data_IF_632320252264
#
_entry.id   IF_632320252264
#
_cell.length_a   1.000
_cell.length_b   1.000
_cell.length_c   1.000
_cell.angle_alpha   90.00
_cell.angle_beta   90.00
_cell.angle_gamma   90.00
#
_symmetry.space_group_name_H-M   'P 1'
#
loop_
_entity.id
_entity.type
_entity.pdbx_description
1 polymer ?
#
# COMPACT_ATOMS: atom_id res chain seq x y z
N UNK A 1 10.49 6.26 14.62
CA UNK A 1 10.02 6.36 13.46
C UNK A 1 10.63 5.05 13.05
N UNK A 2 12.23 4.79 13.44
CA UNK A 2 13.05 3.17 12.92
C UNK A 2 12.20 2.27 13.29
N UNK A 3 11.32 1.82 14.21
CA UNK A 3 10.56 0.46 14.74
C UNK A 3 9.25 0.19 14.10
N UNK A 4 8.79 1.37 13.09
CA UNK A 4 7.58 1.04 12.42
C UNK A 4 7.79 0.58 11.11
N UNK A 5 7.14 -0.14 10.53
CA UNK A 5 7.40 -0.36 9.32
C UNK A 5 6.30 -0.08 8.27
N UNK A 6 5.19 0.13 8.71
CA UNK A 6 4.19 0.64 7.81
C UNK A 6 3.94 2.66 7.66
N UNK A 7 4.14 3.16 6.34
CA UNK A 7 4.21 4.82 6.17
C UNK A 7 3.31 5.26 6.79
N UNK A 8 2.21 5.01 6.70
CA UNK A 8 0.99 5.40 7.96
C UNK A 8 1.25 5.21 9.58
N UNK A 9 1.64 4.36 10.00
CA UNK A 9 2.07 4.23 11.53
C UNK A 9 3.69 5.47 11.52
N UNK A 10 4.11 5.47 10.57
CA UNK A 10 5.42 6.44 10.08
C UNK A 10 4.80 8.33 10.72
N UNK A 11 3.84 7.87 10.06
CA UNK A 11 3.13 9.52 9.48
C UNK A 11 2.48 9.70 10.92
N UNK A 12 1.68 8.93 11.84
CA UNK A 12 1.03 9.12 12.83
C UNK A 12 2.15 9.39 13.49
N UNK A 13 3.52 8.86 14.09
CA UNK A 13 4.41 9.13 14.88
C UNK A 13 4.61 10.83 14.50
N UNK A 14 5.35 10.71 13.46
CA UNK A 14 5.34 12.44 13.07
C UNK A 14 4.27 13.27 13.32
N UNK A 15 2.93 13.44 13.18
CA UNK A 15 2.39 14.07 13.70
C UNK A 15 2.52 14.21 15.04
N UNK A 16 2.52 13.29 15.82
CA UNK A 16 2.59 13.25 17.34
C UNK A 16 4.25 13.73 17.56
N UNK A 17 5.03 13.90 16.94
CA UNK A 17 6.63 14.69 17.02
C UNK A 17 5.68 16.19 17.03
N UNK A 18 5.75 16.26 15.76
CA UNK A 18 5.17 17.34 15.70
C UNK A 18 4.33 18.46 16.64
N UNK A 19 3.19 17.75 17.33
CA UNK A 19 2.26 18.38 18.32
C UNK A 19 3.04 18.30 19.62
N UNK A 20 3.97 17.45 19.63
CA UNK A 20 4.87 17.50 20.87
C UNK A 20 5.59 18.80 20.42
N UNK A 21 6.34 19.31 19.71
CA UNK A 21 6.83 20.72 19.56
C UNK A 21 6.00 21.94 19.57
N UNK A 22 4.44 21.62 18.99
CA UNK A 22 4.18 22.93 19.25
C UNK A 22 3.65 23.50 20.78
N UNK A 23 3.38 22.14 21.30
CA UNK A 23 3.02 21.85 23.23
C UNK A 23 3.95 22.79 23.45
N UNK A 24 5.38 22.22 23.24
CA UNK A 24 6.46 22.65 23.88
C UNK A 24 6.75 24.43 23.95
N UNK A 25 6.71 24.75 22.30
CA UNK A 25 6.82 25.94 21.85
C UNK A 25 5.47 27.09 23.04
N UNK A 26 4.60 26.15 22.61
CA UNK A 26 3.18 26.87 23.20
C UNK A 26 3.29 27.28 25.62
N UNK A 27 4.07 26.04 25.68
CA UNK A 27 4.72 26.08 27.09
C UNK A 27 5.64 27.40 27.16
N UNK A 28 6.83 27.61 26.17
CA UNK A 28 7.65 28.44 26.58
C UNK A 28 7.00 29.81 26.22
N UNK A 29 6.19 30.24 25.23
CA UNK A 29 5.74 31.71 25.53
C UNK A 29 3.76 31.70 25.02
N UNK A 30 3.61 31.73 25.83
CA UNK A 30 2.08 31.21 26.58
C UNK A 30 0.78 32.50 25.51
N UNK A 31 0.23 31.80 25.31
CA UNK A 31 -0.93 32.98 24.36
C UNK A 31 -0.21 33.60 23.26
N UNK A 32 0.90 33.41 23.22
CA UNK A 32 1.21 33.44 21.29
C UNK A 32 0.59 32.32 20.28
N UNK A 33 -0.06 32.82 19.38
CA UNK A 33 -0.30 31.64 18.20
C UNK A 33 1.12 31.38 17.51
N UNK A 34 1.51 30.02 17.30
CA UNK A 34 2.38 29.99 16.15
C UNK A 34 1.90 29.51 14.85
N UNK A 35 2.46 30.32 13.83
CA UNK A 35 2.64 29.74 12.33
C UNK A 35 3.92 28.79 11.76
N UNK A 36 3.83 28.59 10.57
CA UNK A 36 4.39 27.72 9.84
C UNK A 36 5.88 28.59 10.26
N UNK A 37 6.30 29.69 10.57
CA UNK A 37 7.86 30.50 10.31
C UNK A 37 8.06 30.32 11.83
N UNK A 38 7.72 30.03 12.62
CA UNK A 38 7.43 29.79 14.01
C UNK A 38 7.79 28.54 14.18
N UNK A 39 7.45 27.64 13.42
CA UNK A 39 7.13 26.01 13.82
C UNK A 39 8.68 25.50 13.13
N UNK A 40 8.55 25.92 12.07
CA UNK A 40 9.94 25.27 11.23
C UNK A 40 11.53 25.54 11.65
N UNK A 41 11.83 26.81 11.89
CA UNK A 41 12.85 27.02 12.91
C UNK A 41 13.32 25.95 14.16
N UNK A 42 12.59 25.93 14.65
CA UNK A 42 11.81 24.31 15.83
C UNK A 42 12.11 23.60 15.73
N UNK A 43 11.56 22.89 14.44
CA UNK A 43 11.90 21.95 13.57
C UNK A 43 13.08 21.62 13.28
N UNK A 44 13.35 22.08 12.51
CA UNK A 44 14.99 21.90 12.59
C UNK A 44 15.95 21.73 13.53
N UNK A 45 15.57 22.33 14.50
CA UNK A 45 16.97 22.82 15.70
C UNK A 45 16.39 21.29 16.30
N UNK A 46 15.24 20.69 17.15
CA UNK A 46 14.94 19.18 17.13
C UNK A 46 15.59 18.34 16.42
N UNK A 47 15.11 17.84 14.92
CA UNK A 47 16.02 16.99 13.99
C UNK A 47 17.48 17.23 14.06
N UNK A 48 18.25 18.25 13.88
CA UNK A 48 19.70 18.45 14.24
C UNK A 48 20.10 18.12 15.27
N UNK A 49 19.41 17.71 16.64
CA UNK A 49 19.67 17.14 17.95
C UNK A 49 18.92 15.90 18.18
N UNK A 50 18.47 15.55 17.12
CA UNK A 50 17.89 14.11 17.48
C UNK A 50 18.64 12.79 17.18
N UNK A 51 20.04 13.04 16.52
CA UNK A 51 20.38 11.76 16.54
C UNK A 51 19.83 10.78 14.96
N UNK A 52 19.13 11.31 14.39
CA UNK A 52 17.54 10.35 13.29
C UNK A 52 18.93 10.51 11.98
N UNK A 53 20.24 10.03 12.15
CA UNK A 53 20.68 9.57 10.78
C UNK A 53 20.00 9.21 9.72
N UNK A 54 19.05 8.22 9.70
CA UNK A 54 17.98 7.88 8.45
C UNK A 54 17.17 8.57 8.30
N UNK A 55 16.45 9.96 8.45
CA UNK A 55 15.57 10.55 8.85
C UNK A 55 15.28 10.69 6.81
N UNK A 56 16.34 11.33 6.12
CA UNK A 56 15.93 11.68 5.12
C UNK A 56 15.39 10.40 4.39
N UNK A 57 15.97 8.84 4.27
CA UNK A 57 15.87 8.19 4.05
C UNK A 57 13.76 7.58 4.35
N UNK A 58 13.60 8.08 5.64
CA UNK A 58 12.28 7.32 5.98
C UNK A 58 11.50 8.46 5.79
N UNK A 59 11.72 9.70 5.07
CA UNK A 59 10.92 10.77 4.98
C UNK A 59 10.55 10.25 3.37
N UNK A 60 11.36 9.95 2.57
CA UNK A 60 11.26 9.32 1.07
C UNK A 60 10.34 8.62 1.20
N UNK A 61 10.89 7.35 2.21
CA UNK A 61 9.87 6.39 2.30
C UNK A 61 8.37 6.40 2.45
N UNK A 62 8.41 7.29 3.60
CA UNK A 62 6.61 7.96 3.58
C UNK A 62 6.29 8.46 2.59
N UNK A 63 6.83 9.26 1.49
CA UNK A 63 6.58 10.23 0.01
C UNK A 63 6.58 8.95 -0.51
N UNK A 64 7.17 7.79 -1.33
CA UNK A 64 7.26 7.49 -2.01
C UNK A 64 6.17 5.89 -2.01
N UNK A 65 5.49 5.41 -0.37
CA UNK A 65 4.88 4.17 -0.72
C UNK A 65 3.92 4.21 0.13
N UNK A 66 3.77 5.45 0.27
CA UNK A 66 2.11 5.98 0.86
C UNK A 66 0.99 5.76 0.32
N UNK A 67 -0.11 4.97 0.21
CA UNK A 67 -1.07 5.01 -0.34
C UNK A 67 -2.15 6.40 -1.12
N UNK A 68 -1.70 6.50 -2.12
CA UNK A 68 -2.32 8.01 -2.83
C UNK A 68 -3.67 8.26 -2.63
N UNK A 69 -4.97 6.75 -2.30
CA UNK A 69 -5.75 7.19 -2.05
C UNK A 69 -6.13 7.30 -0.83
N UNK A 70 -5.38 7.42 0.36
CA UNK A 70 -5.41 8.04 2.04
C UNK A 70 -5.48 9.65 1.51
N UNK A 71 -6.29 10.20 2.28
CA UNK A 71 -6.36 11.86 2.73
C UNK A 71 -5.35 12.19 4.04
N UNK A 72 -4.34 12.49 3.46
CA UNK A 72 -3.42 12.90 4.72
C UNK A 72 -3.82 14.09 5.41
N UNK A 73 -4.71 15.08 4.86
CA UNK A 73 -4.82 16.17 5.83
C UNK A 73 -3.57 17.15 6.01
N UNK A 74 -3.29 17.22 6.95
CA UNK A 74 -2.13 17.89 7.79
C UNK A 74 -0.78 16.71 7.36
N UNK A 75 -1.13 15.67 7.28
CA UNK A 75 0.19 14.40 7.12
C UNK A 75 0.80 15.24 6.51
N UNK A 76 0.31 15.04 4.93
CA UNK A 76 1.06 15.54 3.56
C UNK A 76 1.95 16.73 4.12
N UNK A 77 1.51 17.56 5.14
CA UNK A 77 1.87 19.12 5.35
C UNK A 77 3.19 18.96 5.84
N UNK A 78 3.20 18.43 7.52
CA UNK A 78 4.40 17.70 8.33
C UNK A 78 5.25 17.26 7.48
N UNK A 79 4.60 16.12 6.71
CA UNK A 79 5.69 15.08 5.54
C UNK A 79 6.85 16.59 5.01
N UNK A 80 6.08 16.88 4.04
CA UNK A 80 6.77 18.15 3.10
C UNK A 80 7.45 18.88 3.69
N UNK A 81 6.92 19.63 5.33
CA UNK A 81 7.83 20.32 5.84
C UNK A 81 9.23 19.94 6.45
N UNK A 82 8.78 18.44 6.88
CA UNK A 82 10.35 17.71 7.24
C UNK A 82 11.54 17.29 6.00
N UNK A 83 11.01 16.79 4.96
CA UNK A 83 11.67 16.84 4.03
C UNK A 83 12.26 18.03 3.91
N UNK A 84 11.57 18.76 3.57
CA UNK A 84 12.54 20.53 3.08
C UNK A 84 13.38 20.84 4.48
N UNK A 85 12.84 20.54 5.67
CA UNK A 85 13.92 20.62 6.99
C UNK A 85 14.62 20.27 6.98
N UNK A 86 15.04 18.76 6.74
CA UNK A 86 16.09 18.06 6.66
C UNK A 86 17.23 18.16 5.35
N UNK A 87 16.72 18.36 4.66
CA UNK A 87 17.33 19.36 2.85
C UNK A 87 18.06 20.30 3.04
N UNK A 88 17.21 21.70 4.07
CA UNK A 88 17.79 22.72 4.57
C UNK A 88 19.06 22.35 5.41
N UNK A 89 19.03 21.36 6.38
CA UNK A 89 19.85 21.08 7.07
C UNK A 89 20.96 20.45 6.65
N UNK A 90 21.19 19.45 5.54
CA UNK A 90 21.81 19.01 5.40
C UNK A 90 22.52 20.35 3.84
N UNK A 91 22.07 21.16 3.40
CA UNK A 91 22.43 22.28 2.86
C UNK A 91 22.82 23.05 3.29
N UNK A 92 23.13 23.25 4.68
CA UNK A 92 23.67 24.54 5.85
C UNK A 92 24.42 25.77 5.49
N UNK A 93 25.71 25.45 5.09
CA UNK A 93 26.71 26.09 4.30
C UNK A 93 26.05 26.73 2.94
N UNK A 94 25.40 25.82 1.89
CA UNK A 94 24.65 27.15 0.56
C UNK A 94 23.65 27.96 0.72
N UNK A 95 22.75 27.28 1.92
CA UNK A 95 21.58 28.19 2.25
C UNK A 95 22.19 29.30 2.92
N UNK A 96 22.86 29.59 3.94
CA UNK A 96 23.36 30.75 4.78
C UNK A 96 23.34 31.77 3.79
N UNK A 97 23.27 31.43 2.13
CA UNK A 97 23.09 32.69 1.15
C UNK A 97 21.96 33.16 0.48
N UNK A 98 20.85 32.39 0.26
CA UNK A 98 19.69 32.26 -0.50
C UNK A 98 18.39 31.85 0.19
N UNK A 99 18.46 31.57 1.87
CA UNK A 99 17.28 31.14 2.43
C UNK A 99 16.13 30.56 1.99
N UNK A 100 16.32 29.73 1.14
CA UNK A 100 15.19 29.13 0.19
C UNK A 100 16.03 27.57 -0.02
N UNK A 101 14.51 26.64 -0.38
CA UNK A 101 15.17 25.50 -1.02
C UNK A 101 15.72 25.69 -1.82
N UNK A 102 15.78 24.52 -2.22
CA UNK A 102 17.34 24.49 -4.15
C UNK A 102 15.85 24.24 -5.23
N UNK A 103 16.17 24.02 -5.84
CA UNK A 103 15.39 24.08 -6.93
C UNK A 103 15.11 22.48 -7.66
N UNK A 104 16.13 21.84 -7.06
CA UNK A 104 16.11 20.44 -7.08
C UNK A 104 15.03 19.95 -5.89
N UNK A 105 14.57 20.60 -4.87
CA UNK A 105 14.04 20.14 -3.95
C UNK A 105 12.41 20.03 -4.43
N UNK A 106 12.85 21.34 -4.64
CA UNK A 106 11.47 22.44 -5.05
C UNK A 106 10.80 21.18 -5.92
N UNK A 107 11.22 20.81 -6.92
CA UNK A 107 10.90 20.05 -8.20
C UNK A 107 10.59 18.44 -7.81
N UNK A 108 11.41 18.06 -6.65
CA UNK A 108 10.94 16.84 -6.14
C UNK A 108 9.68 17.11 -5.33
N UNK A 109 9.22 18.13 -4.43
CA UNK A 109 8.44 17.82 -4.13
C UNK A 109 6.86 18.28 -4.50
N UNK A 110 7.16 19.25 -5.85
CA UNK A 110 5.88 18.69 -7.16
C UNK A 110 5.42 17.53 -7.82
N UNK A 111 7.16 17.09 -8.39
CA UNK A 111 6.77 15.72 -8.76
C UNK A 111 6.01 14.86 -7.85
N UNK A 112 6.47 14.76 -6.39
CA UNK A 112 5.50 14.13 -5.50
C UNK A 112 4.14 14.50 -5.51
N UNK A 113 4.10 15.66 -5.19
CA UNK A 113 1.90 15.95 -4.75
C UNK A 113 1.60 15.67 -6.21
N UNK A 114 2.43 16.08 -7.75
CA UNK A 114 1.70 15.02 -9.20
C UNK A 114 1.43 13.82 -9.28
N UNK A 115 2.87 13.15 -8.63
CA UNK A 115 1.92 11.69 -8.91
C UNK A 115 1.21 10.93 -7.88
N UNK A 116 0.90 11.77 -6.55
CA UNK A 116 0.17 11.59 -5.93
C UNK A 116 -1.64 12.00 -6.12
N UNK A 117 -1.78 12.76 -6.89
CA UNK A 117 -2.92 13.36 -7.46
C UNK A 117 -3.56 13.09 -8.56
N UNK A 118 -2.27 12.76 -9.32
CA UNK A 118 -2.65 11.57 -10.94
C UNK A 118 -2.93 10.16 -9.94
N UNK A 119 -1.81 9.63 -9.36
CA UNK A 119 -2.32 8.26 -8.57
C UNK A 119 -3.77 8.41 -8.25
N UNK A 120 -3.93 8.92 -7.45
CA UNK A 120 -5.62 8.65 -6.52
C UNK A 120 -6.48 8.68 -7.76
N UNK A 121 -6.60 9.58 -8.96
CA UNK A 121 -7.33 9.37 -10.05
C UNK A 121 -7.04 7.85 -10.66
N UNK A 122 -6.31 7.02 -10.53
CA UNK A 122 -6.04 6.05 -10.76
C UNK A 122 -6.26 4.60 -9.77
N UNK A 123 -6.22 5.10 -8.71
CA UNK A 123 -6.12 4.08 -7.29
C UNK A 123 -7.49 4.01 -7.58
N UNK A 124 -8.45 4.82 -7.69
CA UNK A 124 -9.85 4.28 -7.69
C UNK A 124 -10.61 3.18 -8.42
N UNK A 125 -9.58 2.79 -9.70
CA UNK A 125 -9.53 1.73 -10.48
C UNK A 125 -8.62 1.03 -9.92
N UNK A 126 -7.72 0.79 -9.24
CA UNK A 126 -6.17 -0.70 -9.72
C UNK A 126 -5.55 -1.10 -8.38
N UNK A 127 -5.89 -0.73 -7.40
CA UNK A 127 -3.73 -0.69 -6.49
C UNK A 127 -4.42 -2.09 -5.96
N UNK A 128 -5.29 -2.83 -5.74
CA UNK A 128 -5.30 -4.47 -4.92
C UNK A 128 -6.26 -5.31 -5.65
N UNK A 129 -7.31 -5.19 -6.23
CA UNK A 129 -7.84 -5.72 -7.45
C UNK A 129 -7.27 -6.82 -8.23
N UNK A 130 -6.17 -6.45 -8.77
CA UNK A 130 -5.41 -7.09 -9.31
C UNK A 130 -4.05 -7.90 -9.96
N UNK A 131 -4.67 -8.02 -8.36
CA UNK A 131 -3.91 -9.38 -7.35
C UNK A 131 -4.42 -10.41 -6.80
N UNK A 132 -4.31 -11.72 -7.43
CA UNK A 132 -4.99 -13.07 -6.33
C UNK A 132 -3.45 -13.72 -6.11
N UNK A 133 -3.85 -14.47 -4.84
CA UNK A 133 -3.05 -15.27 -4.28
C UNK A 133 -3.64 -16.95 -4.37
N UNK A 134 -3.06 -17.58 -4.91
CA UNK A 134 -3.24 -18.75 -5.29
C UNK A 134 -2.05 -19.84 -4.92
N UNK A 135 -3.07 -20.92 -3.73
CA UNK A 135 -1.75 -21.87 -2.95
C UNK A 135 -2.34 -22.99 -4.15
N UNK A 136 -0.97 -23.64 -4.35
CA UNK A 136 -1.18 -25.14 -4.95
C UNK A 136 -1.51 -26.02 -4.08
N UNK A 137 -2.13 -27.11 -4.64
CA UNK A 137 -2.52 -28.29 -4.22
C UNK A 137 -3.18 -28.68 -3.24
N UNK A 138 -2.99 -27.09 -1.56
CA UNK A 138 -3.36 -27.54 -0.48
C UNK A 138 -3.52 -25.87 -0.49
N UNK A 139 -4.78 -25.56 0.49
CA UNK A 139 -4.97 -24.60 1.08
C UNK A 139 -3.36 -23.47 1.89
N UNK A 140 -3.41 -22.71 1.78
CA UNK A 140 -2.47 -21.86 2.16
C UNK A 140 -1.41 -22.59 2.21
N UNK A 141 -1.12 -23.34 1.24
CA UNK A 141 0.84 -24.21 0.67
C UNK A 141 0.78 -23.37 -0.15
N UNK A 142 2.37 -23.24 -0.51
CA UNK A 142 3.23 -22.79 -1.47
C UNK A 142 2.62 -21.64 -2.31
N UNK A 143 2.13 -20.59 -1.66
CA UNK A 143 1.12 -19.63 -2.50
C UNK A 143 1.86 -18.52 -3.10
N UNK A 144 1.36 -18.01 -4.03
CA UNK A 144 2.20 -17.35 -4.89
C UNK A 144 0.85 -16.41 -5.51
N UNK A 145 1.65 -14.88 -5.46
CA UNK A 145 0.75 -14.04 -5.64
C UNK A 145 0.48 -13.30 -7.09
N UNK A 146 -0.13 -13.46 -8.19
CA UNK A 146 -0.56 -12.96 -9.46
C UNK A 146 -1.21 -12.41 -9.66
N UNK A 147 -0.62 -11.29 -10.64
CA UNK A 147 -1.04 -9.85 -11.22
C UNK A 147 -2.00 -10.50 -12.29
N UNK A 148 -3.29 -10.06 -12.70
CA UNK A 148 -4.17 -10.61 -13.81
C UNK A 148 -5.10 -8.94 -14.11
N UNK A 149 -5.77 -8.91 -15.05
CA UNK A 149 -6.61 -8.56 -15.61
C UNK A 149 -7.94 -8.76 -15.04
N UNK A 150 -8.66 -7.47 -14.90
CA UNK A 150 -10.37 -7.44 -14.30
C UNK A 150 -11.09 -8.41 -14.98
N UNK A 151 -10.86 -8.58 -16.56
CA UNK A 151 -11.89 -9.26 -17.29
C UNK A 151 -10.84 -10.88 -17.53
N UNK A 152 -9.81 -10.68 -17.17
CA UNK A 152 -9.47 -12.25 -17.20
C UNK A 152 -10.39 -13.27 -17.06
N UNK A 153 -10.28 -14.23 -17.44
CA UNK A 153 -11.02 -15.61 -17.31
C UNK A 153 -10.03 -16.47 -16.63
N UNK A 154 -10.84 -17.52 -16.07
CA UNK A 154 -10.57 -18.81 -14.97
C UNK A 154 -9.50 -19.67 -16.22
N UNK A 155 -9.53 -19.93 -17.08
CA UNK A 155 -8.73 -20.41 -18.04
C UNK A 155 -7.78 -19.75 -18.27
N UNK A 156 -7.55 -18.33 -18.56
CA UNK A 156 -6.07 -17.39 -18.60
C UNK A 156 -5.44 -17.81 -17.37
N UNK A 157 -6.21 -17.68 -16.07
CA UNK A 157 -5.08 -17.51 -14.82
C UNK A 157 -4.70 -19.00 -14.41
N UNK A 158 -5.36 -20.22 -15.42
CA UNK A 158 -5.14 -21.71 -14.90
C UNK A 158 -3.96 -21.42 -15.85
N UNK A 159 -3.79 -21.13 -17.14
CA UNK A 159 -2.52 -21.35 -18.04
C UNK A 159 -1.06 -20.07 -16.81
N UNK A 160 -1.50 -18.93 -16.46
CA UNK A 160 -0.64 -18.22 -15.53
C UNK A 160 -0.05 -18.95 -14.56
N UNK A 161 -1.53 -19.76 -13.94
CA UNK A 161 -0.61 -20.25 -12.44
C UNK A 161 0.39 -22.07 -13.29
N UNK A 162 -0.01 -22.04 -14.38
CA UNK A 162 0.69 -23.25 -14.93
C UNK A 162 2.36 -23.10 -14.87
N UNK A 163 2.32 -21.96 -16.20
CA UNK A 163 4.20 -21.13 -15.80
C UNK A 163 4.62 -21.21 -14.63
N UNK A 164 3.56 -20.71 -13.43
CA UNK A 164 4.76 -19.95 -12.66
C UNK A 164 4.68 -21.10 -11.52
N UNK A 165 4.19 -22.34 -11.35
CA UNK A 165 3.69 -23.27 -11.17
C UNK A 165 4.81 -24.57 -11.31
N UNK A 166 5.40 -24.11 -12.34
CA UNK A 166 6.16 -25.57 -13.62
C UNK A 166 5.46 -26.68 -13.72
N UNK A 167 3.89 -26.43 -13.79
CA UNK A 167 3.56 -27.87 -14.10
C UNK A 167 3.08 -28.18 -15.83
N UNK A 168 3.50 -29.56 -15.67
CA UNK A 168 3.80 -29.77 -17.35
C UNK A 168 2.48 -30.12 -17.79
N UNK A 169 1.26 -30.07 -17.21
CA UNK A 169 -0.40 -30.88 -17.54
C UNK A 169 -1.25 -29.63 -17.35
N UNK A 170 -1.10 -28.58 -17.92
CA UNK A 170 -2.15 -27.65 -16.96
C UNK A 170 -3.38 -27.93 -17.61
N UNK A 171 -4.07 -28.78 -18.46
CA UNK A 171 -5.41 -29.72 -18.59
C UNK A 171 -6.13 -30.47 -17.27
N UNK A 172 -4.96 -30.79 -16.83
CA UNK A 172 -5.32 -31.48 -16.02
C UNK A 172 -5.64 -31.08 -14.57
N UNK A 173 -5.33 -29.96 -14.34
CA UNK A 173 -5.80 -28.60 -13.30
C UNK A 173 -6.63 -27.88 -13.21
N UNK A 174 -7.31 -27.61 -12.50
CA UNK A 174 -8.58 -26.24 -12.16
C UNK A 174 -8.04 -25.43 -11.18
N UNK A 175 -8.85 -24.57 -11.22
CA UNK A 175 -8.97 -23.44 -10.26
C UNK A 175 -10.12 -23.57 -9.39
N UNK A 176 -10.13 -23.41 -8.10
CA UNK A 176 -10.64 -23.66 -7.19
C UNK A 176 -10.61 -22.67 -5.76
N UNK A 177 -11.92 -22.06 -5.75
CA UNK A 177 -12.36 -21.33 -4.17
C UNK A 177 -13.05 -22.19 -3.50
N UNK A 178 -12.19 -21.73 -1.90
CA UNK A 178 -12.77 -22.39 -0.56
C UNK A 178 -13.06 -21.11 -0.19
N UNK A 179 -14.22 -21.29 0.67
CA UNK A 179 -14.79 -20.53 1.14
C UNK A 179 -15.38 -21.18 2.36
N UNK A 180 -15.37 -20.82 3.53
CA UNK A 180 -15.86 -21.32 4.89
C UNK A 180 -15.45 -22.83 4.93
N UNK A 181 -14.51 -24.00 4.69
CA UNK A 181 -14.31 -25.06 4.39
C UNK A 181 -15.30 -26.12 3.31
N UNK A 182 -15.99 -24.43 2.54
CA UNK A 182 -16.35 -25.86 1.20
C UNK A 182 -15.75 -24.93 -0.25
N UNK A 183 -15.38 -26.32 -0.74
CA UNK A 183 -14.69 -26.03 -2.07
C UNK A 183 -15.40 -25.96 -3.32
N UNK A 184 -15.35 -25.35 -3.97
CA UNK A 184 -15.58 -24.87 -5.38
C UNK A 184 -15.04 -24.86 -6.62
N UNK A 185 -15.13 -25.39 -7.58
CA UNK A 185 -14.18 -25.06 -9.06
C UNK A 185 -14.74 -23.92 -9.50
N UNK A 186 -14.24 -23.18 -10.36
CA UNK A 186 -14.57 -22.20 -11.10
C UNK A 186 -14.52 -22.59 -12.41
N UNK A 187 -15.69 -22.46 -13.25
CA UNK A 187 -15.91 -22.25 -14.86
C UNK A 187 -14.68 -21.79 -15.47
N UNK A 188 -14.34 -22.13 -16.51
CA UNK A 188 -13.07 -21.98 -17.28
C UNK A 188 -13.18 -20.78 -18.00
N UNK A 189 -15.14 -20.01 -17.84
CA UNK A 189 -15.14 -18.45 -18.52
C UNK A 189 -15.26 -17.91 -17.26
N UNK A 190 -15.66 -18.10 -16.35
CA UNK A 190 -15.84 -17.61 -14.95
C UNK A 190 -14.40 -16.56 -14.97
N UNK A 191 -15.34 -15.02 -14.17
CA UNK A 191 -13.79 -14.11 -13.81
C UNK A 191 -13.55 -13.87 -12.37
N UNK A 192 -12.50 -15.08 -12.12
CA UNK A 192 -11.88 -15.00 -10.85
C UNK A 192 -11.65 -13.21 -10.10
N UNK A 193 -12.30 -12.12 -10.70
CA UNK A 193 -11.93 -10.68 -9.84
C UNK A 193 -13.56 -10.22 -9.61
N UNK A 194 -14.41 -10.91 -10.37
CA UNK A 194 -15.94 -10.82 -9.59
C UNK A 194 -16.21 -11.19 -8.46
N UNK A 195 -15.49 -12.76 -9.00
CA UNK A 195 -15.92 -13.76 -7.71
C UNK A 195 -14.66 -13.30 -6.41
N UNK A 196 -13.67 -13.15 -6.76
CA UNK A 196 -12.92 -12.37 -5.33
C UNK A 196 -13.51 -10.71 -4.52
N UNK A 197 -13.71 -10.15 -5.57
CA UNK A 197 -14.50 -8.33 -5.35
C UNK A 197 -16.19 -8.96 -4.81
N UNK A 198 -16.60 -9.93 -5.13
CA UNK A 198 -17.61 -9.94 -4.11
C UNK A 198 -17.23 -11.07 -2.51
N UNK A 199 -16.86 -11.40 -2.58
CA UNK A 199 -16.34 -12.68 -0.90
C UNK A 199 -15.61 -11.80 -0.70
N UNK A 200 -14.80 -10.51 -0.76
CA UNK A 200 -14.03 -9.29 -0.30
C UNK A 200 -15.13 -8.45 0.49
N UNK A 201 -16.30 -8.59 -0.55
CA UNK A 201 -17.71 -7.36 0.37
C UNK A 201 -18.73 -7.96 0.86
N UNK A 202 -18.60 -8.97 0.93
CA UNK A 202 -19.30 -9.98 1.89
C UNK A 202 -19.83 -9.56 3.48
N UNK A 203 -21.06 -9.64 3.46
CA UNK A 203 -21.33 -9.09 4.70
C UNK A 203 -22.02 -10.63 5.99
N UNK A 204 -21.91 -11.00 6.89
CA UNK A 204 -20.49 -10.92 7.74
C UNK A 204 -19.14 -11.28 6.88
N UNK A 205 -17.88 -11.06 7.25
CA UNK A 205 -16.56 -11.32 6.53
C UNK A 205 -16.78 -13.07 6.57
N UNK A 206 -16.34 -13.33 5.06
CA UNK A 206 -16.09 -14.76 4.86
C UNK A 206 -14.97 -14.62 4.92
N UNK A 207 -13.82 -16.02 5.54
CA UNK A 207 -12.45 -16.35 5.17
C UNK A 207 -12.45 -17.42 3.91
N UNK A 208 -11.38 -16.95 2.81
CA UNK A 208 -11.42 -17.44 1.86
C UNK A 208 -10.20 -17.45 1.26
N UNK A 209 -9.83 -18.42 0.22
CA UNK A 209 -8.12 -18.75 -0.57
C UNK A 209 -8.92 -19.22 -1.73
N UNK A 210 -7.90 -19.50 -2.72
CA UNK A 210 -7.78 -19.92 -4.38
C UNK A 210 -6.67 -20.44 -4.38
N UNK A 211 -7.15 -21.75 -4.98
CA UNK A 211 -6.42 -23.18 -5.03
C UNK A 211 -6.58 -23.62 -6.27
N UNK A 212 -5.36 -23.76 -7.22
CA UNK A 212 -4.83 -24.86 -7.74
C UNK A 212 -4.48 -25.78 -8.25
N UNK A 213 -4.89 -27.09 -8.09
CA UNK A 213 -4.84 -28.34 -7.89
C UNK A 213 -5.59 -29.27 -9.44
N UNK A 214 -5.13 -30.19 -9.07
CA UNK A 214 -5.25 -31.30 -10.13
C UNK A 214 -6.84 -31.53 -9.98
N UNK A 215 -7.41 -31.86 -11.24
CA UNK A 215 -8.92 -32.44 -11.25
C UNK A 215 -8.62 -34.07 -11.15
N UNK A 216 -8.49 -34.17 -9.77
CA UNK A 216 -8.94 -35.53 -9.14
C UNK A 216 -10.06 -36.14 -9.70
N UNK A 217 -10.73 -37.08 -9.83
CA UNK A 217 -11.90 -37.67 -9.96
C UNK A 217 -12.45 -38.23 -8.39
N UNK A 218 -12.25 -37.06 -7.05
CA UNK A 218 -12.88 -37.40 -5.89
C UNK A 218 -14.59 -37.73 -6.16
N UNK A 219 -14.42 -38.80 -5.55
CA UNK A 219 -15.68 -39.37 -5.38
C UNK A 219 -17.20 -38.92 -5.04
N UNK A 220 -16.99 -37.37 -4.95
CA UNK A 220 -18.21 -36.33 -5.32
C UNK A 220 -18.21 -35.13 -5.47
N UNK A 221 -19.00 -35.28 -6.53
CA UNK A 221 -19.18 -33.85 -7.64
C UNK A 221 -18.83 -32.48 -7.01
N UNK A 222 -17.63 -31.70 -7.13
CA UNK A 222 -17.27 -30.52 -6.87
C UNK A 222 -18.27 -29.28 -7.35
N UNK A 223 -18.63 -28.64 -6.25
CA UNK A 223 -19.71 -27.73 -7.70
C UNK A 223 -19.02 -26.46 -8.24
N UNK A 224 -19.57 -26.42 -9.42
CA UNK A 224 -18.85 -25.71 -10.36
C UNK A 224 -19.35 -24.34 -10.61
N UNK A 225 -18.64 -23.12 -10.27
CA UNK A 225 -19.13 -21.78 -9.86
C UNK A 225 -18.93 -20.80 -11.75
N UNK A 226 -19.65 -20.55 -12.43
CA UNK A 226 -18.99 -19.20 -13.51
C UNK A 226 -19.60 -18.10 -12.70
N UNK A 227 -20.59 -17.97 -11.81
CA UNK A 227 -20.86 -16.51 -11.61
C UNK A 227 -21.01 -16.59 -9.99
N UNK A 228 -21.43 -15.14 -9.31
CA UNK A 228 -21.35 -15.20 -7.72
C UNK A 228 -23.22 -15.81 -7.30
N UNK A 229 -23.32 -16.09 -8.44
CA UNK A 229 -25.02 -16.03 -7.07
C UNK A 229 -25.08 -17.39 -6.78
N UNK A 230 -24.05 -18.60 -6.65
CA UNK A 230 -24.11 -19.18 -6.04
C UNK A 230 -22.98 -19.81 -4.95
N UNK A 231 -22.80 -18.17 -4.47
CA UNK A 231 -21.80 -18.33 -3.30
C UNK A 231 -22.39 -17.10 -2.16
#
# INVERSE_FOLDING_TARGET
MTKAYSPEKKISILLKSCKLIYDSMTQGNPGKPHGADDFLPVLMYVLARSDLTEMILNVEYMMELMDPALQLGEGSYYLITTYGAVELIKSYDKIAVTRQLSTEVQDSIHQWERRRTLNKARASRSSVQDFIAISFMEAEAKTRTLAYQTDSTTHQLIQQCAEKFEVLEPQDYGLFVQVDNKTMQMDDDALPHQIKSHLLNKEPRVTFCFIYKQLSGEESPVPVIKDTDVL
#
